data_IF_667572781303
#
_entry.id   IF_667572781303
#
_cell.length_a   1.000
_cell.length_b   1.000
_cell.length_c   1.000
_cell.angle_alpha   90.00
_cell.angle_beta   90.00
_cell.angle_gamma   90.00
#
_symmetry.space_group_name_H-M   'P 1'
#
loop_
_entity.id
_entity.type
_entity.pdbx_description
1 polymer ?
#
# COMPACT_ATOMS: atom_id res chain seq x y z
N UNK A 1 -9.12 14.84 0.55
CA UNK A 1 -9.30 13.93 -0.51
C UNK A 1 -9.11 12.62 0.16
N UNK A 2 -9.78 11.46 -0.07
CA UNK A 2 -9.76 10.10 0.64
C UNK A 2 -9.38 9.76 -0.64
N UNK A 3 -7.71 8.84 -0.56
CA UNK A 3 -8.02 7.86 -1.97
C UNK A 3 -8.31 6.79 -1.52
N UNK A 4 -9.74 6.52 -1.94
CA UNK A 4 -10.79 5.78 -2.37
C UNK A 4 -10.45 4.80 -3.54
N UNK A 5 -9.53 5.12 -4.61
CA UNK A 5 -9.36 4.71 -5.47
C UNK A 5 -8.07 3.37 -5.44
N UNK A 6 -8.28 2.56 -5.69
CA UNK A 6 -7.36 1.59 -4.83
C UNK A 6 -5.77 1.89 -5.94
N UNK A 7 -6.08 2.21 -7.06
CA UNK A 7 -5.06 2.89 -7.99
C UNK A 7 -3.70 3.74 -7.15
N UNK A 8 -4.46 4.97 -6.67
CA UNK A 8 -3.65 5.38 -6.28
C UNK A 8 -3.31 5.46 -4.91
N UNK A 9 -3.97 4.30 -3.77
CA UNK A 9 -3.23 3.63 -2.32
C UNK A 9 -1.65 2.65 -3.15
N UNK A 10 -2.32 1.91 -3.99
CA UNK A 10 -0.84 0.79 -4.79
C UNK A 10 0.01 2.26 -5.42
N UNK A 11 -0.37 3.23 -5.62
CA UNK A 11 0.45 4.36 -6.21
C UNK A 11 1.53 5.15 -5.59
N UNK A 12 0.61 5.15 -4.36
CA UNK A 12 1.75 6.05 -3.13
C UNK A 12 2.31 5.43 -2.17
N UNK A 13 2.27 3.76 -2.32
CA UNK A 13 2.88 2.53 -1.76
C UNK A 13 4.21 2.82 -2.60
N UNK A 14 4.12 2.66 -3.39
CA UNK A 14 5.03 2.61 -4.81
C UNK A 14 5.94 3.59 -4.68
N UNK A 15 5.30 4.63 -4.98
CA UNK A 15 6.43 6.22 -4.74
C UNK A 15 6.97 5.84 -2.94
N UNK A 16 6.82 5.30 -2.35
CA UNK A 16 7.11 5.26 -0.64
C UNK A 16 8.22 3.78 -0.30
N UNK A 17 8.56 3.04 -1.83
CA UNK A 17 9.23 2.00 -1.58
C UNK A 17 10.37 2.42 -2.38
N UNK A 18 10.69 3.33 -3.56
CA UNK A 18 11.46 4.09 -4.23
C UNK A 18 11.56 3.02 -5.76
N UNK A 19 11.97 3.72 -6.49
CA UNK A 19 11.94 3.07 -7.83
C UNK A 19 12.67 1.86 -7.81
N UNK A 20 13.64 1.38 -7.80
CA UNK A 20 13.67 -0.33 -7.64
C UNK A 20 13.21 -1.21 -7.33
N UNK A 21 12.37 -1.06 -6.25
CA UNK A 21 11.15 -1.58 -5.47
C UNK A 21 10.02 -1.98 -6.22
N UNK A 22 9.55 -1.03 -6.56
CA UNK A 22 8.18 -0.33 -7.30
C UNK A 22 8.08 -0.61 -8.89
N UNK A 23 9.82 -0.92 -9.38
CA UNK A 23 10.00 -1.69 -11.19
C UNK A 23 9.71 -3.19 -10.54
N UNK A 24 10.44 -3.84 -9.48
CA UNK A 24 10.51 -5.33 -9.21
C UNK A 24 8.85 -5.45 -9.53
N UNK A 25 7.80 -4.88 -8.51
CA UNK A 25 7.13 -4.82 -7.99
C UNK A 25 5.73 -4.89 -9.37
N UNK A 26 6.49 -3.62 -10.02
CA UNK A 26 5.66 -3.51 -11.33
C UNK A 26 5.27 -4.74 -12.51
N UNK A 27 6.77 -5.06 -11.75
CA UNK A 27 6.66 -6.83 -13.33
C UNK A 27 5.89 -7.73 -12.64
N UNK A 28 5.01 -7.85 -11.57
CA UNK A 28 4.36 -9.03 -11.27
C UNK A 28 2.55 -8.34 -11.58
N UNK A 29 3.09 -7.29 -12.47
CA UNK A 29 1.26 -6.62 -12.87
C UNK A 29 1.05 -6.89 -13.78
N UNK A 30 -0.39 -7.47 -14.18
CA UNK A 30 -0.89 -7.54 -15.60
C UNK A 30 -0.68 -5.53 -16.58
N UNK A 31 -0.63 -5.89 -17.72
CA UNK A 31 -0.32 -5.04 -18.82
C UNK A 31 -1.19 -3.94 -18.29
N UNK A 32 -2.95 -3.97 -18.11
CA UNK A 32 -3.78 -3.37 -17.71
C UNK A 32 -3.40 -2.24 -16.43
N UNK A 33 -3.14 -3.38 -15.74
CA UNK A 33 -2.60 -3.42 -13.95
C UNK A 33 -1.75 -1.87 -13.66
N UNK A 34 -0.27 -2.12 -14.50
CA UNK A 34 0.75 -1.42 -15.03
C UNK A 34 0.40 0.16 -15.70
N UNK A 35 -0.86 -0.10 -16.37
CA UNK A 35 -1.15 1.39 -16.77
C UNK A 35 -2.09 2.46 -15.98
N UNK A 36 -3.00 1.48 -15.42
CA UNK A 36 -3.69 2.43 -14.01
C UNK A 36 -3.14 2.68 -12.98
N UNK A 37 -1.86 2.01 -12.71
CA UNK A 37 -0.94 2.13 -11.78
C UNK A 37 0.08 3.22 -11.53
N UNK A 38 0.88 3.20 -13.12
CA UNK A 38 1.53 4.45 -13.96
C UNK A 38 0.56 5.63 -13.70
N UNK A 39 -0.42 5.36 -14.35
CA UNK A 39 -1.61 7.01 -14.79
C UNK A 39 -2.25 7.58 -13.04
N UNK A 40 -1.86 6.22 -12.34
CA UNK A 40 -2.06 7.21 -11.04
C UNK A 40 -0.84 7.80 -10.10
N UNK A 41 0.21 6.90 -10.46
CA UNK A 41 1.56 7.50 -9.80
C UNK A 41 1.34 9.32 -10.76
N UNK A 42 1.17 9.16 -11.91
CA UNK A 42 1.36 10.82 -12.51
C UNK A 42 0.49 11.67 -12.13
N UNK A 43 -0.72 11.11 -11.97
CA UNK A 43 -1.99 11.62 -11.01
C UNK A 43 -1.68 12.75 -9.83
N UNK A 44 -0.80 11.69 -9.22
CA UNK A 44 -0.12 11.75 -7.75
C UNK A 44 0.97 12.92 -7.97
N UNK A 45 1.10 14.13 -8.49
CA UNK A 45 2.11 14.63 -8.65
C UNK A 45 2.84 15.49 -7.02
N UNK A 46 1.97 16.00 -6.04
CA UNK A 46 2.14 16.14 -5.15
C UNK A 46 1.40 15.09 -4.15
N UNK A 47 1.47 14.53 -3.46
CA UNK A 47 1.35 13.80 -2.24
C UNK A 47 1.47 14.36 -1.23
N UNK A 48 0.87 14.89 -0.13
CA UNK A 48 0.63 15.63 1.35
C UNK A 48 1.76 14.24 1.87
N UNK A 49 2.53 14.54 3.21
CA UNK A 49 2.85 13.92 4.00
C UNK A 49 1.76 12.59 4.68
N UNK A 50 0.65 13.70 4.89
CA UNK A 50 -0.44 13.17 5.78
C UNK A 50 -1.22 11.93 5.11
N UNK A 51 -1.60 12.21 3.46
CA UNK A 51 -1.68 11.03 3.14
C UNK A 51 -0.99 9.93 2.57
N UNK A 52 0.30 9.99 2.72
CA UNK A 52 1.54 8.90 3.22
C UNK A 52 1.13 8.34 3.77
N UNK A 53 1.24 9.01 4.80
CA UNK A 53 1.58 8.25 6.24
C UNK A 53 0.14 7.25 6.94
N UNK A 54 -0.96 8.08 6.19
CA UNK A 54 -2.08 7.19 6.50
C UNK A 54 -2.08 6.06 5.30
N UNK A 55 -1.88 6.20 4.80
CA UNK A 55 -1.73 4.58 3.57
C UNK A 55 -0.75 3.64 4.08
N UNK A 56 0.36 4.17 4.57
CA UNK A 56 1.55 3.20 4.73
C UNK A 56 0.79 2.87 6.51
N UNK A 57 0.17 3.19 7.01
CA UNK A 57 -0.49 2.89 8.32
C UNK A 57 -1.53 2.09 8.08
N UNK A 58 -2.69 2.20 6.83
CA UNK A 58 -3.73 1.31 6.59
C UNK A 58 -2.79 -0.36 6.51
N UNK A 59 -2.09 0.35 5.61
CA UNK A 59 -1.43 -0.86 4.63
C UNK A 59 -0.73 -1.82 5.83
N UNK A 60 0.05 -1.45 6.91
CA UNK A 60 0.38 -2.01 7.73
C UNK A 60 -0.37 -2.69 8.81
N UNK A 61 -1.48 -1.54 9.03
CA UNK A 61 -2.47 -2.87 10.35
C UNK A 61 -3.28 -3.68 9.50
N UNK A 62 -3.40 -3.97 8.00
CA UNK A 62 -4.25 -4.92 7.25
C UNK A 62 -3.11 -6.17 7.14
N UNK A 63 -1.36 -5.74 7.13
CA UNK A 63 -0.27 -6.72 7.08
C UNK A 63 -0.63 -7.13 8.22
N UNK A 64 -1.02 -6.74 9.37
CA UNK A 64 -0.72 -7.49 10.86
C UNK A 64 -1.89 -8.21 10.93
N UNK A 65 -3.22 -7.72 10.52
CA UNK A 65 -4.84 -8.36 10.76
C UNK A 65 -4.13 -9.80 10.05
N UNK A 66 -3.72 -9.58 8.54
CA UNK A 66 -3.12 -10.93 7.46
C UNK A 66 -2.40 -11.71 8.39
N UNK A 67 -1.37 -11.23 9.37
CA UNK A 67 -0.39 -12.16 10.49
C UNK A 67 -0.74 -12.41 11.26
N UNK A 68 -1.91 -12.07 11.94
CA UNK A 68 -2.33 -12.12 13.00
C UNK A 68 -3.51 -13.42 13.25
N UNK A 69 -3.78 -14.22 12.13
CA UNK A 69 -4.41 -15.12 11.99
C UNK A 69 -4.04 -16.73 12.01
N UNK A 70 -2.10 -16.12 12.56
CA UNK A 70 -0.92 -17.42 12.68
C UNK A 70 -0.38 -17.18 13.95
N UNK A 71 -0.72 -16.40 14.87
CA UNK A 71 -0.76 -16.37 16.01
C UNK A 71 -2.00 -16.31 17.11
N UNK A 72 -2.38 -16.98 17.15
CA UNK A 72 -3.85 -16.84 17.52
C UNK A 72 -4.54 -18.07 18.38
N UNK A 73 -3.34 -18.94 18.84
CA UNK A 73 -3.65 -19.92 20.10
C UNK A 73 -3.20 -19.66 21.27
N UNK A 74 -4.08 -18.98 21.86
CA UNK A 74 -3.67 -18.85 23.35
C UNK A 74 -2.69 -17.85 23.76
N UNK A 75 -2.76 -16.73 23.94
CA UNK A 75 -1.72 -15.52 24.42
C UNK A 75 -2.10 -14.33 25.22
N UNK A 76 -3.29 -14.26 24.79
CA UNK A 76 -3.55 -12.48 25.19
C UNK A 76 -4.68 -12.42 26.44
N UNK A 77 -4.49 -13.13 27.79
CA UNK A 77 -5.54 -12.77 28.69
C UNK A 77 -4.87 -11.49 29.31
N UNK A 78 -5.36 -10.74 29.71
CA UNK A 78 -5.24 -9.93 30.21
C UNK A 78 -5.17 -9.76 31.75
N UNK A 79 -4.22 -9.09 32.59
CA UNK A 79 -4.34 -9.02 33.93
C UNK A 79 -3.96 -7.95 34.23
#
# INVERSE_FOLDING_TARGET
>A
MEPDDRWQKVAVLMISLGEELAADLLRQFSDEDVGHITQAIADLKQVPAEVQDRVLSEFEDELRARRLPFLGGEGFAKG
#
